data_IF_829681886438
#
_entry.id   IF_829681886438
#
_cell.length_a   1.000
_cell.length_b   1.000
_cell.length_c   1.000
_cell.angle_alpha   90.00
_cell.angle_beta   90.00
_cell.angle_gamma   90.00
#
_symmetry.space_group_name_H-M   'P 1'
#
loop_
_entity.id
_entity.type
_entity.pdbx_description
1 polymer ?
#
# COMPACT_ATOMS: atom_id res chain seq x y z
N UNK A 1 -16.03 -15.30 -30.71
CA UNK A 1 -15.07 -16.83 -30.68
C UNK A 1 -16.05 -17.58 -29.87
N UNK A 2 -16.44 -18.87 -30.47
CA UNK A 2 -16.79 -19.65 -29.68
C UNK A 2 -15.85 -20.08 -28.80
N UNK A 3 -16.81 -20.88 -27.44
CA UNK A 3 -15.97 -21.61 -26.65
C UNK A 3 -14.64 -22.84 -27.34
N UNK A 4 -13.53 -22.71 -26.63
CA UNK A 4 -12.43 -23.71 -27.44
C UNK A 4 -13.48 -25.25 -27.15
N UNK A 5 -14.39 -25.85 -26.58
CA UNK A 5 -14.48 -27.16 -26.48
C UNK A 5 -15.64 -27.12 -27.91
N UNK A 6 -15.94 -26.07 -28.51
CA UNK A 6 -16.64 -26.20 -29.68
C UNK A 6 -16.22 -26.26 -30.98
N UNK A 7 -14.86 -26.09 -30.81
CA UNK A 7 -13.45 -26.01 -31.83
C UNK A 7 -12.73 -27.31 -31.95
N UNK A 8 -13.02 -27.69 -31.19
CA UNK A 8 -12.34 -29.21 -30.58
C UNK A 8 -12.52 -29.90 -32.22
N UNK A 9 -11.14 -30.85 -32.57
CA UNK A 9 -11.18 -31.78 -34.21
C UNK A 9 -11.92 -32.90 -33.45
N UNK A 10 -12.61 -33.14 -34.45
CA UNK A 10 -13.40 -34.78 -34.13
C UNK A 10 -12.37 -35.54 -34.95
N UNK A 11 -12.03 -36.93 -34.24
CA UNK A 11 -10.94 -37.89 -34.44
C UNK A 11 -9.64 -38.37 -33.04
N UNK A 12 -8.53 -38.17 -33.72
CA UNK A 12 -7.83 -39.12 -32.88
C UNK A 12 -7.14 -38.33 -31.50
N UNK A 13 -7.24 -38.91 -30.58
CA UNK A 13 -6.46 -37.87 -29.44
C UNK A 13 -5.68 -36.99 -30.02
N UNK A 14 -4.95 -37.34 -30.40
CA UNK A 14 -3.23 -36.52 -30.66
C UNK A 14 -3.96 -35.17 -31.92
N UNK A 15 -4.62 -35.24 -32.23
CA UNK A 15 -5.18 -34.00 -32.89
C UNK A 15 -5.48 -32.98 -31.88
N UNK A 16 -6.60 -33.23 -30.83
CA UNK A 16 -7.00 -32.85 -30.08
C UNK A 16 -5.98 -32.17 -29.07
N UNK A 17 -4.95 -32.76 -28.90
CA UNK A 17 -3.63 -32.51 -27.60
C UNK A 17 -2.72 -31.26 -28.40
N UNK A 18 -2.49 -31.74 -30.16
CA UNK A 18 -1.95 -30.62 -30.84
C UNK A 18 -2.85 -29.19 -30.61
N UNK A 19 -4.17 -29.42 -31.52
CA UNK A 19 -4.81 -28.49 -31.63
C UNK A 19 -5.55 -27.13 -30.44
N UNK A 20 -5.40 -28.29 -29.15
CA UNK A 20 -5.07 -27.21 -27.64
C UNK A 20 -3.67 -26.56 -27.56
N UNK A 21 -2.56 -27.51 -27.93
CA UNK A 21 -0.96 -26.79 -27.44
C UNK A 21 -1.05 -25.72 -28.52
N UNK A 22 -1.43 -25.39 -29.71
CA UNK A 22 -1.38 -24.13 -30.70
C UNK A 22 -2.31 -23.39 -30.13
N UNK A 23 -3.37 -24.02 -29.11
CA UNK A 23 -4.26 -22.57 -28.72
C UNK A 23 -3.65 -21.99 -27.68
N UNK A 24 -3.00 -22.83 -26.94
CA UNK A 24 -2.24 -22.24 -25.34
C UNK A 24 -0.82 -21.65 -25.89
N UNK A 25 -0.12 -21.86 -27.05
CA UNK A 25 0.89 -21.02 -27.88
C UNK A 25 -0.06 -20.31 -28.44
N UNK A 26 -0.33 -19.98 -29.34
CA UNK A 26 -1.55 -18.61 -29.50
C UNK A 26 -1.89 -17.86 -28.90
N UNK A 27 -2.36 -18.59 -27.23
CA UNK A 27 -2.73 -17.76 -26.11
C UNK A 27 -1.31 -16.97 -25.62
N UNK A 28 -0.22 -18.10 -25.48
CA UNK A 28 0.91 -17.51 -24.60
C UNK A 28 1.77 -16.16 -25.58
N UNK A 29 1.55 -16.59 -27.06
CA UNK A 29 2.05 -15.30 -28.31
C UNK A 29 1.18 -14.45 -27.86
N UNK A 30 -0.34 -14.35 -28.03
CA UNK A 30 -0.90 -13.10 -27.56
C UNK A 30 -0.89 -12.55 -26.14
N UNK A 31 -0.13 -13.57 -25.06
CA UNK A 31 0.08 -12.75 -24.02
C UNK A 31 1.86 -12.58 -23.91
N UNK A 32 2.69 -12.68 -25.31
CA UNK A 32 3.72 -11.78 -25.37
C UNK A 32 3.89 -10.85 -25.25
N UNK A 33 3.34 -10.17 -25.68
CA UNK A 33 3.21 -8.31 -25.39
C UNK A 33 3.88 -7.85 -23.71
N UNK A 34 4.91 -7.56 -23.99
CA UNK A 34 5.13 -6.87 -22.48
C UNK A 34 4.28 -6.67 -21.65
N UNK A 35 4.05 -6.82 -20.24
CA UNK A 35 2.99 -6.20 -19.70
C UNK A 35 2.90 -4.28 -19.45
N UNK A 36 1.57 -3.84 -19.60
CA UNK A 36 1.72 -2.52 -19.78
C UNK A 36 2.57 -1.99 -18.15
N UNK A 37 3.56 -1.03 -18.72
CA UNK A 37 4.15 -0.88 -17.21
C UNK A 37 3.39 -0.30 -16.28
N UNK A 38 3.53 -0.29 -15.17
CA UNK A 38 2.71 0.06 -14.00
C UNK A 38 3.53 1.61 -13.48
N UNK A 39 2.54 2.36 -13.21
CA UNK A 39 2.55 3.74 -12.28
C UNK A 39 3.06 3.41 -10.88
N UNK A 40 2.80 2.53 -10.34
CA UNK A 40 2.92 2.08 -8.87
C UNK A 40 4.00 1.82 -8.49
N UNK A 41 4.50 2.04 -7.38
CA UNK A 41 5.65 1.19 -6.67
C UNK A 41 5.16 0.28 -5.89
N UNK A 42 5.29 -0.97 -6.40
CA UNK A 42 4.93 -2.22 -5.96
C UNK A 42 6.25 -3.17 -5.20
N UNK A 43 6.17 -3.25 -3.90
CA UNK A 43 7.31 -3.97 -3.28
C UNK A 43 6.70 -5.35 -3.41
N UNK A 44 7.45 -6.22 -3.15
CA UNK A 44 7.27 -7.34 -2.94
C UNK A 44 6.50 -7.54 -1.14
N UNK A 45 5.34 -7.83 -2.08
CA UNK A 45 4.08 -8.13 -0.94
C UNK A 45 4.19 -9.29 -0.24
N UNK A 46 5.19 -10.13 -0.20
CA UNK A 46 5.82 -11.18 0.73
C UNK A 46 6.90 -11.46 1.27
N UNK A 47 8.07 -10.31 0.36
CA UNK A 47 9.09 -10.43 1.50
C UNK A 47 9.38 -8.89 2.30
N UNK A 48 7.80 -8.08 2.21
CA UNK A 48 7.63 -6.65 2.81
C UNK A 48 8.04 -7.09 4.72
N UNK A 49 8.19 -8.09 4.71
CA UNK A 49 8.62 -8.09 6.21
C UNK A 49 9.92 -7.71 6.56
N UNK A 50 10.71 -8.34 5.49
CA UNK A 50 12.25 -8.24 5.36
C UNK A 50 12.46 -6.37 5.20
N UNK A 51 11.63 -5.78 4.34
CA UNK A 51 11.65 -4.83 3.95
C UNK A 51 11.66 -3.81 5.09
N UNK A 52 10.51 -3.95 6.12
CA UNK A 52 10.75 -3.56 6.92
C UNK A 52 10.99 -3.96 8.49
N UNK A 53 12.41 -4.47 8.28
CA UNK A 53 13.86 -4.93 8.90
C UNK A 53 13.91 -5.82 10.40
N UNK A 54 13.07 -7.49 9.47
CA UNK A 54 13.80 -8.31 9.92
C UNK A 54 15.19 -9.04 10.09
N UNK A 55 15.89 -8.43 9.46
CA UNK A 55 17.35 -9.06 9.46
C UNK A 55 18.35 -7.94 10.39
N UNK A 56 17.82 -6.83 10.79
CA UNK A 56 18.76 -6.39 12.33
C UNK A 56 19.02 -6.78 12.98
N UNK A 57 19.93 -6.71 14.13
CA UNK A 57 20.35 -7.16 15.35
C UNK A 57 19.54 -6.17 16.73
N UNK A 58 18.64 -5.57 16.49
CA UNK A 58 17.27 -5.28 17.29
C UNK A 58 16.29 -5.13 16.68
N UNK A 59 15.23 -6.36 16.65
CA UNK A 59 14.25 -6.50 16.52
C UNK A 59 13.05 -5.17 15.45
N UNK A 60 12.97 -4.38 15.32
CA UNK A 60 11.98 -2.99 15.01
C UNK A 60 10.43 -3.99 15.39
N UNK A 61 10.05 -4.79 16.01
CA UNK A 61 8.60 -5.21 16.28
C UNK A 61 7.57 -4.36 16.54
N UNK A 62 8.01 -3.18 16.79
CA UNK A 62 7.15 -1.88 16.89
C UNK A 62 6.30 -1.35 16.03
N UNK A 63 7.46 -1.79 14.65
CA UNK A 63 6.38 -1.61 13.29
C UNK A 63 4.87 -2.69 12.95
N UNK A 64 5.15 -3.77 13.65
CA UNK A 64 3.85 -4.97 12.94
C UNK A 64 3.76 -5.31 13.61
N UNK A 65 3.84 -5.22 15.55
CA UNK A 65 3.02 -5.50 16.92
C UNK A 65 1.90 -4.72 16.97
N UNK A 66 1.08 -5.02 17.73
CA UNK A 66 -0.45 -4.44 18.03
C UNK A 66 -0.12 -3.61 18.92
N UNK A 67 -0.71 -2.42 18.12
CA UNK A 67 -1.37 -0.72 18.57
C UNK A 67 -2.72 -0.33 18.75
N UNK A 68 -2.50 0.50 20.15
CA UNK A 68 -3.95 1.13 20.29
C UNK A 68 -3.89 2.31 20.04
N UNK A 69 -5.49 2.55 19.31
CA UNK A 69 -5.58 3.77 18.74
C UNK A 69 -6.49 4.88 19.79
N UNK A 70 -6.16 5.97 20.16
CA UNK A 70 -6.86 6.86 20.65
C UNK A 70 -6.30 8.59 20.69
N UNK A 71 -7.35 9.27 20.52
CA UNK A 71 -6.65 10.85 20.35
C UNK A 71 -6.11 11.51 19.45
N UNK A 72 -6.43 10.44 17.96
CA UNK A 72 -5.77 10.71 16.79
C UNK A 72 -5.59 12.41 16.20
N UNK A 73 -4.56 12.43 15.37
CA UNK A 73 -4.68 14.13 15.50
C UNK A 73 -3.88 14.24 14.48
N UNK A 74 -4.46 15.30 13.62
CA UNK A 74 -3.34 15.77 12.76
C UNK A 74 -2.05 16.32 12.52
N UNK A 75 -1.48 16.42 13.60
CA UNK A 75 -0.02 16.76 14.44
C UNK A 75 0.59 16.28 15.36
N UNK A 76 -0.03 14.92 15.46
CA UNK A 76 0.11 13.69 16.14
C UNK A 76 1.13 12.61 15.65
N UNK A 77 2.15 12.32 15.44
CA UNK A 77 3.54 11.91 14.68
C UNK A 77 3.47 10.10 15.42
N UNK A 78 2.96 10.11 16.89
CA UNK A 78 3.06 8.92 17.52
C UNK A 78 2.70 7.66 16.67
N UNK A 79 3.06 6.48 16.42
CA UNK A 79 2.48 5.43 16.15
C UNK A 79 1.04 5.10 16.33
N UNK A 80 0.80 5.37 18.15
CA UNK A 80 -0.61 5.09 18.77
C UNK A 80 -1.75 6.45 18.30
N UNK A 81 -1.44 7.33 17.83
CA UNK A 81 -2.15 8.29 17.74
C UNK A 81 -2.44 9.50 16.63
N UNK A 82 -1.10 8.74 15.45
CA UNK A 82 -0.81 9.61 14.29
C UNK A 82 -2.55 8.75 13.06
N UNK A 83 -2.57 9.63 12.14
CA UNK A 83 -3.74 8.30 11.01
C UNK A 83 -2.56 7.75 10.29
N UNK A 84 -1.36 7.85 10.09
CA UNK A 84 -0.34 7.32 9.47
C UNK A 84 0.49 5.74 10.08
N UNK A 85 0.56 4.60 9.41
CA UNK A 85 0.76 3.56 9.73
C UNK A 85 2.03 3.07 9.04
N UNK A 86 2.70 2.58 9.53
CA UNK A 86 4.24 1.41 8.81
C UNK A 86 3.29 0.47 7.76
N UNK A 87 4.18 0.69 6.61
CA UNK A 87 3.41 -0.06 5.67
C UNK A 87 5.07 -0.53 4.51
N UNK A 88 4.72 -1.62 3.74
CA UNK A 88 5.59 -1.50 2.44
C UNK A 88 6.36 -0.14 2.03
N UNK A 89 7.53 -0.64 1.42
CA UNK A 89 8.00 1.07 0.72
C UNK A 89 7.28 1.39 -0.56
N UNK A 90 6.99 2.41 -0.54
CA UNK A 90 5.85 2.98 -1.91
C UNK A 90 4.32 2.87 -1.73
N UNK A 91 4.20 1.97 -0.01
CA UNK A 91 2.86 2.57 0.17
C UNK A 91 2.47 3.27 1.37
N UNK A 92 1.27 3.89 1.73
CA UNK A 92 0.74 4.20 3.13
C UNK A 92 -0.60 3.41 3.58
N UNK A 93 -0.85 3.38 5.04
CA UNK A 93 -1.77 3.22 4.99
C UNK A 93 -2.26 4.18 6.35
N UNK A 94 -3.79 4.86 6.15
CA UNK A 94 -4.37 5.58 6.85
C UNK A 94 -5.58 4.87 7.43
N UNK A 95 -5.29 4.61 8.88
CA UNK A 95 -6.62 4.44 9.80
C UNK A 95 -7.63 5.27 10.65
N UNK A 96 -8.88 5.48 9.87
CA UNK A 96 -9.40 5.93 10.95
C UNK A 96 -10.42 5.75 12.22
N UNK A 97 -10.21 5.31 13.25
CA UNK A 97 -10.70 4.68 14.36
C UNK A 97 -12.16 5.36 14.71
N UNK A 98 -13.48 4.28 14.69
CA UNK A 98 -14.18 5.13 15.56
C UNK A 98 -14.56 4.81 17.16
N UNK A 99 -13.54 3.92 17.38
CA UNK A 99 -13.21 4.11 19.29
C UNK A 99 -11.64 3.29 19.23
N UNK A 100 -11.58 3.28 20.73
CA UNK A 100 -10.42 2.29 20.73
C UNK A 100 -9.91 1.54 20.03
N UNK A 101 -9.42 1.41 19.26
CA UNK A 101 -8.98 0.43 18.09
C UNK A 101 -7.47 -0.32 18.53
N UNK A 102 -7.87 -1.70 18.16
CA UNK A 102 -5.88 -2.23 18.25
C UNK A 102 -5.89 -3.05 16.76
N UNK A 103 -4.72 -2.69 16.41
CA UNK A 103 -4.34 -3.66 15.15
C UNK A 103 -2.86 -3.98 15.44
N UNK A 104 -2.13 -5.20 13.95
CA UNK A 104 -1.24 -5.42 13.63
C UNK A 104 -0.88 -5.37 12.48
N UNK A 105 0.22 -4.92 11.89
CA UNK A 105 0.45 -5.35 10.49
C UNK A 105 0.53 -6.89 10.30
N UNK A 106 0.13 -7.67 9.15
CA UNK A 106 0.45 -8.69 8.72
C UNK A 106 0.96 -9.06 7.12
N UNK A 107 1.79 -10.35 7.51
CA UNK A 107 1.95 -10.64 5.96
C UNK A 107 1.37 -12.55 5.85
N UNK A 108 0.98 -12.18 4.75
CA UNK A 108 0.29 -13.84 4.97
C UNK A 108 0.41 -14.31 3.16
N UNK A 109 1.47 -15.35 3.66
CA UNK A 109 0.96 -16.50 1.86
C UNK A 109 0.18 -17.03 1.76
N UNK A 110 -0.52 -16.79 0.60
CA UNK A 110 -1.44 -17.12 0.29
C UNK A 110 -1.91 -17.80 -0.80
N UNK A 111 -2.38 -18.97 -1.12
CA UNK A 111 -2.44 -19.35 -1.81
C UNK A 111 -2.77 -21.58 -2.18
N UNK A 112 -3.48 -22.34 -2.82
CA UNK A 112 -3.25 -23.42 -2.93
C UNK A 112 -1.40 -24.12 -2.98
N UNK A 113 -1.74 -25.56 -3.12
CA UNK A 113 -0.19 -26.26 -3.30
C UNK A 113 0.55 -26.06 -4.28
N UNK A 114 -0.40 -25.42 -5.54
CA UNK A 114 0.05 -24.99 -6.52
C UNK A 114 0.86 -23.90 -7.09
N UNK A 115 0.21 -22.85 -5.97
CA UNK A 115 -0.07 -21.88 -6.06
C UNK A 115 1.70 -21.80 -5.03
N UNK A 116 1.42 -22.15 -4.17
CA UNK A 116 2.73 -22.49 -2.96
C UNK A 116 4.15 -22.66 -4.06
N UNK A 117 3.63 -23.08 -5.19
CA UNK A 117 5.27 -23.45 -5.75
C UNK A 117 5.69 -22.29 -6.98
N UNK A 118 5.13 -21.53 -6.86
CA UNK A 118 5.14 -20.30 -7.51
C UNK A 118 5.75 -18.85 -6.92
N UNK A 119 6.45 -18.54 -6.97
CA UNK A 119 7.66 -17.74 -6.11
C UNK A 119 6.62 -15.92 -6.47
N UNK A 120 5.85 -16.51 -7.65
CA UNK A 120 4.59 -14.93 -7.20
C UNK A 120 3.48 -15.47 -6.86
N UNK A 121 2.85 -16.33 -6.12
CA UNK A 121 2.19 -16.19 -5.25
C UNK A 121 2.11 -15.93 -4.06
N UNK A 122 2.08 -14.67 -4.14
CA UNK A 122 2.24 -13.19 -3.52
C UNK A 122 1.80 -13.15 -2.50
N UNK A 123 1.82 -12.91 -1.16
CA UNK A 123 1.66 -12.80 -0.05
C UNK A 123 0.71 -11.53 0.12
N UNK A 124 0.02 -11.44 0.61
CA UNK A 124 -0.67 -9.90 0.86
C UNK A 124 -0.60 -9.28 2.55
N UNK A 125 -0.22 -7.71 2.33
CA UNK A 125 0.10 -7.22 3.24
C UNK A 125 -1.52 -6.52 3.85
N UNK A 126 -1.81 -6.71 4.80
CA UNK A 126 -3.16 -6.38 5.40
C UNK A 126 -2.67 -6.26 7.27
N UNK A 127 -3.99 -5.24 7.62
CA UNK A 127 -3.82 -5.06 8.99
C UNK A 127 -5.18 -6.03 9.39
N UNK A 128 -5.15 -6.75 10.52
CA UNK A 128 -5.89 -7.33 11.42
C UNK A 128 -6.00 -6.82 13.08
N UNK A 129 -6.89 -6.55 13.23
CA UNK A 129 -7.26 -6.04 14.84
C UNK A 129 -8.50 -6.50 15.34
N UNK A 130 -8.96 -5.35 16.33
CA UNK A 130 -10.50 -5.77 17.00
C UNK A 130 -10.99 -4.48 17.40
N UNK A 131 -12.26 -4.18 17.14
CA UNK A 131 -12.83 -2.96 17.10
C UNK A 131 -13.01 -2.23 16.08
N UNK A 132 -13.80 -1.42 16.01
CA UNK A 132 -14.57 -0.66 15.05
C UNK A 132 -13.36 0.66 14.31
N UNK A 133 -12.79 -0.08 12.92
CA UNK A 133 -12.15 1.21 12.26
C UNK A 133 -12.37 0.81 10.23
N UNK A 134 -12.25 1.97 9.66
CA UNK A 134 -12.19 2.20 8.22
C UNK A 134 -10.48 2.38 8.31
N UNK A 135 -9.89 1.72 7.19
CA UNK A 135 -8.62 1.50 6.44
C UNK A 135 -8.40 1.83 5.22
N UNK A 136 -7.19 2.33 4.89
CA UNK A 136 -7.37 2.77 3.49
C UNK A 136 -5.98 2.30 3.26
N UNK A 137 -5.32 1.70 2.18
CA UNK A 137 -4.13 1.49 1.78
C UNK A 137 -4.22 1.92 0.40
N UNK A 138 -3.24 2.73 0.13
CA UNK A 138 -2.71 3.41 -0.81
C UNK A 138 -1.00 3.53 -1.39
N UNK A 139 -0.99 4.10 -2.44
CA UNK A 139 0.23 4.18 -3.45
C UNK A 139 0.28 5.32 -4.02
N UNK A 140 1.22 6.46 -3.66
CA UNK A 140 1.10 7.58 -4.31
C UNK A 140 2.14 7.81 -6.00
N UNK A 141 1.45 8.09 -6.66
CA UNK A 141 2.23 8.13 -8.30
C UNK A 141 1.97 9.14 -8.33
N UNK A 142 3.02 9.68 -10.11
CA UNK A 142 2.78 11.16 -10.72
C UNK A 142 2.22 10.64 -12.06
N UNK A 143 1.22 11.44 -12.37
CA UNK A 143 1.07 11.23 -14.06
C UNK A 143 1.69 11.50 -15.09
N UNK A 144 2.08 10.72 -15.93
CA UNK A 144 3.29 11.25 -17.00
C UNK A 144 3.18 12.68 -17.46
N UNK A 145 4.43 13.81 -17.48
CA UNK A 145 4.42 14.73 -17.90
C UNK A 145 3.75 14.85 -19.66
N UNK A 146 2.89 13.61 -19.93
CA UNK A 146 2.37 13.78 -21.81
C UNK A 146 1.09 13.68 -21.49
N UNK A 147 0.86 14.30 -22.52
CA UNK A 147 -0.85 15.27 -22.43
C UNK A 147 -1.58 13.93 -23.72
N UNK A 148 -0.35 13.57 -24.82
CA UNK A 148 -0.86 12.96 -25.99
C UNK A 148 0.03 11.98 -26.50
N UNK A 149 -0.16 10.55 -26.46
CA UNK A 149 1.03 9.76 -28.23
C UNK A 149 0.45 10.29 -28.99
N UNK A 150 1.27 10.39 -29.95
CA UNK A 150 1.41 10.57 -31.45
C UNK A 150 1.86 8.68 -32.27
N UNK A 151 1.18 8.05 -32.17
CA UNK A 151 1.41 7.22 -33.40
C UNK A 151 1.25 7.49 -34.35
N UNK A 152 2.03 6.61 -35.89
CA UNK A 152 1.69 6.18 -36.65
C UNK A 152 0.61 5.12 -36.90
N UNK A 153 -0.53 5.53 -37.73
CA UNK A 153 -1.21 4.07 -38.49
C UNK A 153 -0.84 3.25 -39.75
N UNK A 154 -1.80 2.68 -40.24
CA UNK A 154 -0.84 1.37 -40.89
C UNK A 154 -0.78 2.02 -42.52
N UNK A 155 -1.55 3.14 -42.69
CA UNK A 155 -1.88 4.30 -43.69
C UNK A 155 -0.59 5.42 -43.35
N UNK A 156 0.26 5.34 -42.30
CA UNK A 156 1.66 6.16 -41.91
C UNK A 156 0.78 7.71 -41.36
N UNK A 157 -0.62 7.86 -41.27
CA UNK A 157 -0.90 9.20 -40.79
C UNK A 157 -0.18 9.41 -39.10
N UNK A 158 -0.66 10.49 -39.35
CA UNK A 158 -0.42 10.87 -37.36
C UNK A 158 -1.46 10.77 -36.77
N UNK A 159 -1.91 9.71 -36.01
CA UNK A 159 -2.98 9.76 -34.77
C UNK A 159 -2.83 9.93 -33.50
N UNK A 160 -3.58 10.49 -33.00
CA UNK A 160 -3.67 10.80 -31.45
C UNK A 160 -4.28 9.53 -30.25
N UNK A 161 -3.29 9.21 -29.59
CA UNK A 161 -3.86 8.01 -29.13
C UNK A 161 -4.44 8.48 -27.67
N UNK A 162 -5.44 8.74 -27.16
CA UNK A 162 -6.40 9.05 -25.83
C UNK A 162 -5.69 8.76 -24.54
N UNK A 163 -4.96 9.33 -23.70
CA UNK A 163 -4.79 8.78 -22.49
C UNK A 163 -5.34 8.69 -21.84
N UNK A 164 -5.82 7.16 -22.17
CA UNK A 164 -6.77 6.52 -20.84
C UNK A 164 -6.18 5.79 -20.20
N UNK A 165 -6.45 5.93 -19.12
CA UNK A 165 -5.47 4.70 -17.74
C UNK A 165 -6.47 3.84 -17.15
N UNK A 166 -5.83 2.68 -16.20
CA UNK A 166 -6.73 1.86 -16.12
C UNK A 166 -6.03 1.21 -14.52
N UNK A 167 -7.35 1.51 -13.72
CA UNK A 167 -6.85 0.83 -12.18
C UNK A 167 -6.98 -0.51 -12.08
N UNK A 168 -6.01 -1.46 -11.50
CA UNK A 168 -6.17 -2.73 -11.64
C UNK A 168 -6.23 -3.57 -9.71
N UNK A 169 -6.61 -3.96 -9.36
CA UNK A 169 -6.79 -4.79 -7.81
C UNK A 169 -7.15 -6.32 -8.31
N UNK A 170 -5.78 -6.63 -7.64
CA UNK A 170 -5.99 -8.43 -7.26
C UNK A 170 -5.77 -8.90 -5.78
N UNK A 171 -6.72 -9.07 -5.25
CA UNK A 171 -7.31 -9.75 -3.87
C UNK A 171 -7.61 -10.90 -3.91
N UNK A 172 -6.87 -11.65 -2.29
CA UNK A 172 -7.18 -12.87 -2.17
C UNK A 172 -7.86 -12.82 -0.87
N UNK A 173 -9.23 -13.96 -0.86
CA UNK A 173 -10.06 -13.87 1.05
C UNK A 173 -10.32 -12.64 1.33
N UNK A 174 -11.85 -12.06 1.23
CA UNK A 174 -12.24 -11.65 2.25
C UNK A 174 -13.59 -11.69 1.44
N UNK A 175 -14.79 -11.95 2.86
CA UNK A 175 -16.52 -11.82 2.51
C UNK A 175 -16.89 -10.82 2.16
N UNK A 176 -16.25 -9.65 2.03
CA UNK A 176 -16.82 -8.41 1.78
C UNK A 176 -16.12 -7.33 0.63
N UNK A 177 -16.99 -6.35 -0.01
CA UNK A 177 -16.98 -5.56 -0.83
C UNK A 177 -15.70 -4.76 -0.72
N UNK A 178 -14.46 -4.48 -1.14
CA UNK A 178 -13.81 -3.27 -1.11
C UNK A 178 -13.81 -2.09 -2.37
N UNK A 179 -13.85 -0.94 -1.45
CA UNK A 179 -13.62 0.29 -2.72
C UNK A 179 -12.62 0.16 -3.05
N UNK A 180 -12.42 0.58 -4.03
CA UNK A 180 -10.96 1.11 -4.78
C UNK A 180 -11.48 2.01 -5.95
N UNK A 181 -9.57 2.40 -6.73
CA UNK A 181 -10.06 3.55 -7.41
C UNK A 181 -8.28 4.50 -7.28
N UNK A 182 -8.51 5.31 -7.31
CA UNK A 182 -7.74 6.84 -7.63
C UNK A 182 -8.36 8.15 -7.15
N UNK A 183 -7.60 8.58 -6.83
CA UNK A 183 -7.53 9.52 -5.82
C UNK A 183 -6.70 11.05 -6.69
N UNK A 184 -6.86 11.82 -7.27
CA UNK A 184 -6.32 13.45 -6.53
C UNK A 184 -5.78 13.70 -5.68
N UNK A 185 -4.64 14.18 -5.56
CA UNK A 185 -3.63 15.26 -4.50
C UNK A 185 -3.58 16.71 -4.71
N UNK A 186 -3.81 17.12 -3.71
CA UNK A 186 -2.94 18.18 -3.40
C UNK A 186 -1.44 18.80 -3.41
N UNK A 187 -0.62 19.93 -3.35
CA UNK A 187 0.34 20.10 -3.02
C UNK A 187 0.95 19.63 -1.95
N UNK A 188 0.33 19.50 -0.54
CA UNK A 188 0.19 18.85 0.13
C UNK A 188 0.33 17.28 0.67
N UNK A 189 -0.17 16.48 -0.70
CA UNK A 189 -0.49 15.51 -0.92
C UNK A 189 -1.99 14.91 -0.02
N UNK A 190 -2.52 15.58 0.26
CA UNK A 190 -4.12 15.50 0.61
C UNK A 190 -4.56 15.26 -0.41
N UNK A 191 -5.67 14.32 0.25
CA UNK A 191 -6.97 14.24 -0.82
C UNK A 191 -7.75 15.14 -1.31
N UNK A 192 -7.87 15.52 -2.54
CA UNK A 192 -8.85 16.55 -3.10
C UNK A 192 -9.86 15.72 -3.65
N UNK A 193 -9.94 14.70 -4.93
CA UNK A 193 -11.13 14.08 -5.12
C UNK A 193 -11.32 13.16 -5.63
N UNK A 194 -11.93 12.06 -6.14
CA UNK A 194 -12.06 11.11 -6.60
C UNK A 194 -11.81 10.92 -8.40
N UNK A 195 -10.98 10.45 -8.64
CA UNK A 195 -10.44 10.51 -10.47
C UNK A 195 -11.89 9.25 -10.50
N UNK A 196 -11.42 8.48 -10.19
CA UNK A 196 -12.64 7.59 -10.75
C UNK A 196 -12.63 6.18 -9.06
N UNK A 197 -13.54 5.61 -8.89
CA UNK A 197 -13.87 4.63 -7.60
C UNK A 197 -15.00 3.87 -8.46
N UNK A 198 -14.52 2.13 -7.84
CA UNK A 198 -15.63 1.23 -7.91
C UNK A 198 -15.15 0.35 -6.45
N UNK A 199 -16.35 -0.45 -6.43
CA UNK A 199 -16.49 -1.62 -5.63
C UNK A 199 -15.53 -2.97 -6.17
N UNK A 200 -14.84 -3.40 -5.51
CA UNK A 200 -14.07 -4.81 -6.08
C UNK A 200 -15.44 -5.43 -6.45
N UNK A 201 -14.74 -6.77 -7.21
CA UNK A 201 -15.81 -7.83 -7.01
C UNK A 201 -15.71 -8.65 -5.80
N UNK A 202 -16.91 -9.49 -5.37
CA UNK A 202 -16.69 -10.00 -4.48
C UNK A 202 -15.93 -11.74 -4.29
N UNK A 203 -14.84 -11.52 -3.42
CA UNK A 203 -13.77 -13.17 -3.66
C UNK A 203 -14.78 -14.33 -3.66
N UNK A 204 -14.71 -14.87 -3.92
CA UNK A 204 -14.83 -16.59 -4.18
C UNK A 204 -14.00 -17.02 -3.28
N UNK A 205 -14.39 -18.12 -2.16
CA UNK A 205 -13.36 -18.53 -1.52
C UNK A 205 -12.27 -19.46 -2.21
N UNK A 206 -11.04 -19.36 -1.42
CA UNK A 206 -9.81 -19.44 -2.97
C UNK A 206 -9.60 -19.38 -4.10
N UNK A 207 -10.20 -18.36 -4.62
CA UNK A 207 -9.72 -18.10 -5.40
C UNK A 207 -9.46 -16.56 -5.48
N UNK A 208 -8.20 -16.15 -6.70
CA UNK A 208 -8.18 -14.68 -6.70
C UNK A 208 -9.59 -14.04 -7.38
N UNK A 209 -9.41 -12.83 -6.78
CA UNK A 209 -10.59 -11.59 -7.67
C UNK A 209 -9.32 -10.90 -8.04
N UNK A 210 -9.73 -10.66 -9.23
CA UNK A 210 -9.42 -9.31 -10.19
C UNK A 210 -10.24 -8.39 -10.47
N UNK A 211 -10.47 -7.00 -10.02
CA UNK A 211 -10.94 -6.33 -10.70
C UNK A 211 -10.31 -4.72 -11.10
N UNK A 212 -11.21 -4.08 -12.54
CA UNK A 212 -10.92 -3.40 -13.19
C UNK A 212 -11.58 -2.38 -13.14
N UNK A 213 -10.82 -0.86 -13.50
CA UNK A 213 -11.65 -0.16 -13.49
C UNK A 213 -11.26 1.47 -14.72
N UNK A 214 -11.86 1.25 -15.48
CA UNK A 214 -11.01 2.10 -16.72
C UNK A 214 -11.33 3.32 -16.94
N UNK A 215 -11.00 4.09 -18.25
CA UNK A 215 -11.36 5.27 -18.94
C UNK A 215 -10.63 6.06 -17.56
N UNK A 216 -9.79 5.85 -17.00
CA UNK A 216 -9.08 6.97 -15.61
C UNK A 216 -8.70 7.91 -16.30
N UNK A 217 -8.72 9.53 -16.20
CA UNK A 217 -7.73 10.66 -16.89
C UNK A 217 -7.22 11.53 -16.23
N UNK A 218 -5.96 11.99 -16.00
CA UNK A 218 -5.14 12.79 -15.03
C UNK A 218 -4.82 13.44 -15.74
N UNK A 219 -4.63 14.91 -15.23
CA UNK A 219 -3.85 15.88 -15.30
C UNK A 219 -2.22 15.46 -15.81
N UNK A 220 -1.80 15.95 -17.01
CA UNK A 220 -0.18 15.95 -17.25
C UNK A 220 0.67 16.38 -15.96
N UNK A 221 1.55 15.18 -15.48
CA UNK A 221 2.32 15.61 -13.61
C UNK A 221 1.36 15.92 -12.71
N UNK A 222 0.22 15.19 -12.66
CA UNK A 222 -0.45 15.76 -11.81
C UNK A 222 -0.04 14.65 -10.52
N UNK A 223 -0.41 14.75 -9.21
CA UNK A 223 0.20 13.74 -8.46
C UNK A 223 -1.35 12.89 -7.62
N UNK A 224 -1.58 11.57 -7.70
CA UNK A 224 -2.58 10.65 -7.65
C UNK A 224 -2.08 9.77 -6.17
N UNK A 225 -3.50 9.18 -5.60
CA UNK A 225 -2.98 7.70 -4.78
C UNK A 225 -3.99 6.68 -5.54
N UNK A 226 -3.78 6.01 -5.92
CA UNK A 226 -4.25 4.33 -5.92
C UNK A 226 -4.67 4.35 -4.98
N UNK A 227 -6.29 3.51 -4.41
CA UNK A 227 -6.73 3.08 -2.72
C UNK A 227 -7.18 2.10 -3.10
N UNK A 228 -7.18 1.58 -1.83
CA UNK A 228 -8.28 0.46 -1.03
C UNK A 228 -8.98 0.45 -0.35
N UNK A 229 -9.98 0.95 0.11
CA UNK A 229 -10.55 0.62 1.33
C UNK A 229 -11.55 -0.34 1.60
N UNK A 230 -11.40 -0.58 3.06
CA UNK A 230 -11.87 -1.52 3.55
C UNK A 230 -12.46 -1.10 4.93
N UNK A 231 -13.50 -1.75 5.53
CA UNK A 231 -13.89 -1.96 6.66
C UNK A 231 -13.50 -3.06 7.80
N UNK A 232 -13.71 -2.69 9.13
CA UNK A 232 -12.65 -3.99 9.41
C UNK A 232 -13.73 -4.23 10.60
N UNK A 233 -15.30 -3.64 11.02
CA UNK A 233 -16.31 -4.06 11.03
C UNK A 233 -16.54 -5.45 11.07
N UNK A 234 -16.44 -5.94 9.97
CA UNK A 234 -17.31 -7.03 9.28
C UNK A 234 -15.80 -8.46 9.53
N UNK A 235 -14.93 -8.57 10.61
CA UNK A 235 -13.88 -9.71 11.00
C UNK A 235 -12.96 -9.22 11.51
N UNK A 236 -12.54 -8.18 11.67
CA UNK A 236 -11.26 -7.43 12.35
C UNK A 236 -10.18 -7.63 11.38
N UNK A 237 -10.19 -7.73 10.00
CA UNK A 237 -9.49 -7.39 8.76
C UNK A 237 -9.74 -6.51 7.95
N UNK A 238 -8.83 -6.37 7.35
CA UNK A 238 -8.44 -5.01 6.26
C UNK A 238 -8.29 -5.78 5.02
N UNK A 239 -8.66 -5.34 3.86
CA UNK A 239 -8.00 -5.56 2.47
C UNK A 239 -6.89 -6.53 2.80
N UNK A 240 -7.09 -8.01 1.91
CA UNK A 240 -5.70 -8.38 1.61
C UNK A 240 -5.50 -8.73 -0.12
N UNK A 241 -4.58 -7.58 -0.58
CA UNK A 241 -4.61 -7.41 -2.16
C UNK A 241 -3.06 -7.88 -1.90
N UNK A 242 -2.95 -8.65 -3.01
CA UNK A 242 -1.73 -9.35 -3.52
C UNK A 242 -1.16 -8.67 -4.96
N UNK A 243 -2.02 -7.64 -5.54
CA UNK A 243 -1.26 -6.85 -6.62
C UNK A 243 -2.05 -5.69 -6.73
N UNK A 244 -1.57 -4.53 -7.40
CA UNK A 244 -2.39 -3.26 -7.99
C UNK A 244 -1.29 -2.92 -8.60
N UNK A 245 -2.32 -2.21 -10.05
CA UNK A 245 -1.66 -1.05 -10.92
C UNK A 245 -2.56 0.40 -11.31
N UNK A 246 -1.44 1.01 -11.14
CA UNK A 246 -2.56 1.84 -12.63
C UNK A 246 -1.42 2.61 -13.78
N UNK A 247 -2.01 1.90 -14.86
CA UNK A 247 -1.07 2.00 -16.30
C UNK A 247 -1.98 2.91 -17.55
N UNK A 248 -1.28 2.94 -18.19
CA UNK A 248 -1.59 3.27 -19.42
C UNK A 248 -2.72 2.53 -20.45
N UNK A 249 -3.99 2.79 -20.34
CA UNK A 249 -4.84 1.39 -21.30
C UNK A 249 -5.81 2.37 -22.33
N UNK A 250 -5.84 2.70 -22.82
CA UNK A 250 -6.15 2.99 -24.23
C UNK A 250 -7.23 2.72 -24.76
N UNK A 251 -7.34 1.38 -24.87
CA UNK A 251 -8.26 0.31 -25.47
C UNK A 251 -9.35 -0.46 -24.28
N UNK A 252 -8.77 0.49 -22.57
CA UNK A 252 -9.69 -0.17 -22.01
C UNK A 252 -9.82 -1.86 -21.88
N UNK A 253 -8.77 -2.51 -22.22
CA UNK A 253 -9.18 -3.83 -21.92
C UNK A 253 -8.34 -4.62 -20.66
N UNK A 254 -9.18 -5.80 -20.03
CA UNK A 254 -8.70 -6.42 -18.85
C UNK A 254 -7.85 -7.03 -18.86
N UNK A 255 -6.25 -6.35 -18.77
CA UNK A 255 -4.89 -6.87 -19.10
C UNK A 255 -4.30 -6.80 -17.64
N UNK A 256 -3.91 -7.29 -17.35
CA UNK A 256 -2.62 -7.26 -15.74
C UNK A 256 -1.56 -6.58 -16.05
N UNK A 257 -0.95 -5.33 -15.54
CA UNK A 257 0.07 -4.63 -15.50
C UNK A 257 1.30 -5.25 -14.89
N UNK A 258 2.17 -4.78 -15.15
CA UNK A 258 3.84 -5.54 -14.35
C UNK A 258 3.45 -5.44 -13.27
N UNK A 259 3.43 -6.40 -12.33
CA UNK A 259 3.19 -6.44 -10.97
C UNK A 259 4.46 -7.30 -9.95
N UNK A 260 5.84 -7.06 -10.88
CA UNK A 260 7.03 -7.24 -10.59
C UNK A 260 7.27 -6.20 -9.68
N UNK A 261 8.18 -6.56 -8.65
CA UNK A 261 8.21 -5.65 -7.19
C UNK A 261 9.07 -4.56 -8.31
N UNK A 262 9.13 -3.42 -7.89
CA UNK A 262 9.61 -2.18 -8.72
C UNK A 262 11.45 -1.96 -7.90
N UNK A 263 12.45 -1.89 -8.78
CA UNK A 263 13.71 -2.22 -8.83
C UNK A 263 13.92 -1.14 -7.64
N UNK A 264 13.06 0.31 -7.45
CA UNK A 264 13.04 1.45 -6.23
C UNK A 264 12.78 0.78 -4.76
N UNK A 265 11.94 -0.44 -5.05
CA UNK A 265 11.11 -0.99 -3.80
C UNK A 265 12.23 -2.13 -3.05
N UNK A 266 12.99 -2.43 -4.17
CA UNK A 266 14.12 -4.08 -4.09
C UNK A 266 15.43 -3.04 -3.49
N UNK A 267 15.66 -1.80 -3.76
CA UNK A 267 16.82 -1.41 -3.68
C UNK A 267 16.47 -0.70 -2.27
N UNK A 268 15.31 -0.10 -1.99
CA UNK A 268 15.08 0.52 -0.81
C UNK A 268 15.51 0.12 0.38
N UNK A 269 16.82 0.82 1.21
CA UNK A 269 17.28 -0.28 2.88
C UNK A 269 17.01 0.97 3.56
N UNK A 270 16.67 0.53 4.32
CA UNK A 270 16.20 1.59 5.74
C UNK A 270 14.46 2.28 5.76
N UNK A 271 13.85 1.76 6.40
CA UNK A 271 12.63 2.38 6.70
C UNK A 271 12.53 2.76 8.26
N UNK A 272 13.17 2.32 9.01
CA UNK A 272 13.19 2.42 10.57
C UNK A 272 14.71 3.17 10.81
N UNK A 273 14.38 4.25 11.67
CA UNK A 273 15.67 4.94 12.28
C UNK A 273 15.68 5.19 13.79
N UNK A 274 16.68 5.28 13.98
CA UNK A 274 16.93 5.42 15.73
C UNK A 274 17.24 6.83 16.26
N UNK A 275 16.75 7.78 16.67
CA UNK A 275 17.06 8.61 17.32
C UNK A 275 17.59 8.80 18.65
N UNK A 276 17.84 7.76 19.00
CA UNK A 276 19.00 7.66 20.31
C UNK A 276 17.76 7.31 22.01
N UNK A 277 18.07 6.44 23.18
CA UNK A 277 17.74 6.42 24.10
C UNK A 277 17.74 7.86 25.29
N UNK A 278 16.74 8.02 25.55
CA UNK A 278 16.22 8.93 26.11
C UNK A 278 16.05 8.45 27.63
N UNK A 279 16.35 9.46 28.72
CA UNK A 279 16.36 9.10 30.35
C UNK A 279 14.66 9.43 30.37
N UNK A 280 14.18 9.00 31.49
CA UNK A 280 12.70 8.91 32.24
C UNK A 280 12.46 10.05 32.29
N UNK A 281 13.38 11.19 33.10
CA UNK A 281 13.53 12.53 33.45
C UNK A 281 13.43 13.70 31.87
N UNK A 282 14.20 13.25 31.07
CA UNK A 282 14.37 14.26 29.79
C UNK A 282 12.80 13.63 28.92
N UNK A 283 12.48 12.29 29.18
CA UNK A 283 11.16 12.56 28.41
C UNK A 283 10.02 13.19 29.29
N UNK A 284 9.77 13.06 30.29
CA UNK A 284 9.08 14.31 31.13
C UNK A 284 9.09 15.50 31.15
N UNK A 285 10.36 16.17 31.00
CA UNK A 285 10.91 17.16 30.86
C UNK A 285 10.31 17.76 29.35
N UNK A 286 10.30 16.94 28.26
CA UNK A 286 10.45 16.93 26.84
C UNK A 286 11.92 17.51 26.44
N UNK A 287 12.38 16.39 24.92
CA UNK A 287 13.27 16.49 24.51
C UNK A 287 13.27 16.89 22.71
N UNK A 288 13.91 17.73 22.11
CA UNK A 288 13.86 18.24 20.76
C UNK A 288 14.83 17.31 20.03
N UNK A 289 14.12 17.11 18.90
CA UNK A 289 14.80 16.05 17.97
C UNK A 289 14.83 16.33 16.25
N UNK A 290 16.16 16.24 15.83
CA UNK A 290 16.58 16.86 14.81
C UNK A 290 15.91 15.75 13.70
N UNK A 291 14.95 16.07 12.90
CA UNK A 291 14.73 15.82 11.63
C UNK A 291 15.14 16.12 10.19
N UNK A 292 16.07 16.98 10.17
CA UNK A 292 16.13 18.10 9.04
C UNK A 292 17.10 17.09 7.78
N UNK A 293 17.62 16.01 8.17
CA UNK A 293 18.36 15.17 7.52
C UNK A 293 17.35 14.15 6.28
N UNK A 294 15.77 14.35 6.69
CA UNK A 294 14.80 13.26 6.16
C UNK A 294 14.51 14.60 4.86
N UNK A 295 14.15 13.66 3.73
CA UNK A 295 13.18 14.01 2.82
C UNK A 295 12.23 14.45 3.01
N UNK A 296 11.05 15.56 3.19
CA UNK A 296 9.64 15.77 3.51
C UNK A 296 9.08 16.31 2.98
N UNK A 297 8.66 16.48 1.58
CA UNK A 297 7.88 17.36 0.45
C UNK A 297 6.26 17.53 1.28
N UNK A 298 6.03 16.53 1.62
CA UNK A 298 4.78 16.99 2.10
C UNK A 298 4.72 17.39 3.23
N UNK A 299 5.61 17.29 4.12
CA UNK A 299 6.02 17.98 5.86
C UNK A 299 5.63 16.71 6.57
N UNK A 300 6.71 16.54 7.59
CA UNK A 300 6.95 15.68 8.35
C UNK A 300 5.57 14.53 9.05
N UNK A 301 4.72 15.10 9.04
CA UNK A 301 3.54 14.44 9.29
C UNK A 301 3.48 13.43 8.79
N UNK A 302 3.51 13.44 7.40
CA UNK A 302 2.98 12.97 6.30
C UNK A 302 4.06 11.80 6.45
N UNK A 303 5.97 11.82 6.90
CA UNK A 303 6.45 11.22 6.15
C UNK A 303 7.18 10.36 7.62
N UNK A 304 6.87 10.64 8.42
CA UNK A 304 7.58 10.08 9.72
C UNK A 304 6.34 9.55 11.31
N UNK A 305 6.39 7.89 11.10
CA UNK A 305 5.61 7.72 12.40
C UNK A 305 6.61 7.59 13.56
N UNK A 306 6.24 8.60 14.35
CA UNK A 306 7.42 8.13 15.88
C UNK A 306 6.82 6.67 16.88
N UNK A 307 7.49 6.38 17.38
CA UNK A 307 7.26 5.80 18.80
C UNK A 307 8.90 5.62 19.79
N UNK A 308 8.31 5.82 20.73
CA UNK A 308 8.99 5.97 22.18
C UNK A 308 9.03 4.59 22.59
N UNK A 309 9.56 3.80 22.06
CA UNK A 309 9.85 2.07 22.46
C UNK A 309 10.57 2.02 23.86
N UNK A 310 9.91 0.73 24.27
CA UNK A 310 10.48 -0.19 25.18
C UNK A 310 12.03 -1.27 24.63
N UNK A 311 13.38 -1.27 25.44
CA UNK A 311 13.93 -2.25 25.25
C UNK A 311 13.94 -3.25 25.79
N UNK A 312 13.65 -4.29 25.11
CA UNK A 312 13.81 -5.95 26.08
C UNK A 312 15.34 -6.53 25.72
N UNK A 313 15.65 -7.31 26.31
CA UNK A 313 17.10 -8.01 25.91
C UNK A 313 17.23 -8.15 24.49
N UNK A 314 15.63 -8.80 23.87
CA UNK A 314 15.67 -9.48 22.50
C UNK A 314 15.04 -8.41 21.46
N UNK A 315 14.55 -7.51 21.83
CA UNK A 315 13.70 -6.30 20.96
C UNK A 315 13.38 -5.35 21.10
N UNK A 316 13.18 -4.50 20.51
CA UNK A 316 12.30 -2.63 20.94
C UNK A 316 10.68 -2.81 20.56
N UNK A 317 9.92 -2.65 21.78
CA UNK A 317 8.73 -2.82 21.83
C UNK A 317 8.04 -1.47 21.82
N UNK A 318 6.61 -1.30 21.41
CA UNK A 318 6.13 -0.27 21.63
C UNK A 318 5.47 -0.25 23.18
N UNK A 319 5.54 0.66 23.73
CA UNK A 319 4.70 1.13 25.28
C UNK A 319 2.93 1.22 25.18
N UNK A 320 2.24 0.67 25.59
CA UNK A 320 0.55 0.95 25.90
C UNK A 320 0.45 1.74 25.80
N UNK A 321 0.64 3.27 26.48
CA UNK A 321 0.32 4.41 26.01
C UNK A 321 1.54 5.56 25.58
N UNK A 322 0.98 6.13 24.63
CA UNK A 322 1.50 6.84 23.66
C UNK A 322 2.37 7.68 24.48
N UNK A 323 3.32 8.02 24.01
CA UNK A 323 4.43 9.53 23.87
C UNK A 323 3.29 10.69 23.15
N UNK A 324 3.43 12.07 23.50
CA UNK A 324 2.68 12.89 22.43
C UNK A 324 4.37 13.12 21.83
N UNK A 325 4.21 13.38 20.63
CA UNK A 325 5.18 13.61 19.57
C UNK A 325 4.33 14.47 18.73
N UNK A 326 4.85 15.73 19.04
CA UNK A 326 4.36 16.89 18.13
C UNK A 326 5.52 17.62 17.09
N UNK A 327 5.23 18.40 15.82
CA UNK A 327 6.18 19.26 15.29
C UNK A 327 6.60 20.04 16.00
N UNK A 328 7.40 21.11 15.97
CA UNK A 328 7.75 22.17 16.62
C UNK A 328 8.28 23.61 15.53
N UNK A 329 9.14 22.70 14.30
CA UNK A 329 9.06 23.68 13.00
C UNK A 329 9.37 22.68 12.06
N UNK A 330 10.38 23.03 11.39
CA UNK A 330 9.98 22.62 9.96
C UNK A 330 10.95 21.52 10.01
N UNK A 331 11.74 21.04 10.83
CA UNK A 331 13.07 20.67 10.79
C UNK A 331 13.11 19.38 12.59
N UNK A 332 12.48 20.28 13.41
CA UNK A 332 12.16 19.27 14.84
C UNK A 332 10.94 18.88 15.42
N UNK A 333 11.10 18.08 15.89
CA UNK A 333 10.02 17.85 16.95
C UNK A 333 9.76 17.66 18.39
N UNK A 334 8.77 18.03 18.93
CA UNK A 334 9.08 17.90 20.44
C UNK A 334 8.53 16.73 20.78
N UNK A 335 9.31 15.49 21.73
CA UNK A 335 8.61 14.63 22.19
C UNK A 335 8.40 14.46 23.45
N UNK A 336 7.24 14.48 23.99
CA UNK A 336 6.85 14.29 25.76
C UNK A 336 6.45 12.86 25.86
N UNK A 337 6.71 12.52 26.95
CA UNK A 337 6.49 11.03 27.42
C UNK A 337 6.61 10.46 28.44
N UNK A 338 7.07 9.43 28.84
CA UNK A 338 7.33 8.43 30.07
C UNK A 338 7.72 7.38 29.69
N UNK A 339 8.35 6.51 30.31
CA UNK A 339 8.72 5.16 30.32
C UNK A 339 7.18 4.28 30.92
N UNK A 340 8.06 3.30 31.19
CA UNK A 340 6.62 2.27 31.73
C UNK A 340 7.43 1.54 32.77
N UNK A 341 6.64 1.14 33.82
CA UNK A 341 7.47 0.00 34.86
C UNK A 341 8.45 0.78 35.61
N UNK A 342 9.69 -0.22 35.44
CA UNK A 342 10.88 -0.09 36.04
C UNK A 342 11.77 0.68 34.81
N UNK A 343 11.50 0.83 33.73
CA UNK A 343 12.82 1.28 32.84
C UNK A 343 13.22 2.67 32.91
N UNK A 344 14.18 2.41 33.43
CA UNK A 344 14.65 4.07 33.44
C UNK A 344 15.13 4.96 31.77
N UNK A 345 15.03 4.12 30.70
CA UNK A 345 15.10 4.99 29.70
C UNK A 345 14.16 4.22 28.57
N UNK A 346 13.63 5.23 27.52
CA UNK A 346 12.71 4.95 26.68
C UNK A 346 13.97 4.94 25.43
N UNK A 347 13.49 4.37 23.96
CA UNK A 347 14.17 4.31 22.42
C UNK A 347 13.37 4.93 21.67
N UNK A 348 13.37 6.51 21.01
CA UNK A 348 12.88 6.83 20.04
C UNK A 348 13.51 6.24 18.91
N UNK A 349 12.47 5.83 18.10
CA UNK A 349 12.36 4.94 16.63
C UNK A 349 11.65 6.41 15.86
N UNK A 350 11.86 5.94 14.47
CA UNK A 350 10.84 6.60 13.94
C UNK A 350 10.70 5.67 12.44
N UNK A 351 9.95 4.97 12.17
CA UNK A 351 9.81 4.79 11.13
C UNK A 351 9.27 5.83 9.44
N UNK A 352 10.01 5.98 8.36
CA UNK A 352 10.25 6.80 8.07
C UNK A 352 10.38 6.43 6.19
N UNK A 353 9.65 7.18 5.58
CA UNK A 353 8.99 6.99 3.86
C UNK A 353 9.18 8.17 3.40
N UNK A 354 9.59 8.23 2.16
CA UNK A 354 9.94 8.82 0.91
C UNK A 354 8.31 8.98 0.56
N UNK A 355 7.44 8.26 0.53
CA UNK A 355 5.99 8.56 0.03
C UNK A 355 4.93 8.83 1.02
N UNK A 356 4.29 9.52 1.13
CA UNK A 356 2.92 9.73 2.17
C UNK A 356 2.95 8.27 3.02
N UNK A 357 2.32 9.02 4.23
CA UNK A 357 1.98 7.52 5.29
C UNK A 357 0.23 8.08 5.44
N UNK A 358 0.66 9.09 4.79
CA UNK A 358 -1.39 9.57 5.17
C UNK A 358 -2.08 10.51 3.96
N UNK A 359 -3.04 10.29 4.30
CA UNK A 359 -3.62 11.57 2.50
C UNK A 359 -4.65 12.45 3.38
N UNK A 360 -4.91 12.47 4.53
CA UNK A 360 -5.96 12.71 5.17
C UNK A 360 -7.53 12.76 4.59
N UNK A 361 -7.45 11.01 4.13
CA UNK A 361 -8.97 10.60 2.98
C UNK A 361 -9.84 10.60 3.73
N UNK A 362 -9.79 10.61 5.00
CA UNK A 362 -11.16 10.49 5.81
C UNK A 362 -11.98 11.35 6.86
N UNK A 363 -10.81 12.39 6.65
CA UNK A 363 -11.26 13.87 7.46
C UNK A 363 -11.89 15.01 6.08
N UNK A 364 -11.42 14.46 4.84
CA UNK A 364 -11.30 15.22 3.33
C UNK A 364 -12.89 15.51 3.51
N UNK A 365 -13.59 16.74 3.06
CA UNK A 365 -14.70 17.22 2.59
C UNK A 365 -15.38 16.23 1.48
N UNK A 366 -15.07 15.25 0.79
CA UNK A 366 -15.38 15.07 -0.58
C UNK A 366 -14.93 13.69 0.11
N UNK A 367 -14.52 13.03 0.98
CA UNK A 367 -15.13 11.56 1.49
C UNK A 367 -16.63 11.48 1.68
N UNK A 368 -16.70 10.05 0.64
CA UNK A 368 -18.44 9.81 0.84
C UNK A 368 -17.80 8.68 1.51
N UNK A 369 -18.63 8.35 2.43
CA UNK A 369 -18.98 7.13 3.44
C UNK A 369 -19.56 5.86 2.53
N UNK A 370 -18.87 4.91 2.77
CA UNK A 370 -19.69 3.91 2.08
C UNK A 370 -20.26 3.02 3.24
#
# INVERSE_FOLDING_TARGET
>A
MGQVRENLPNGDPRNKIEYLADCIDDAKAQASGEPPKNLLVNPDFSAAELDINWQTDFYARWTTGSFTYANQSESEMHLGRSFGRPAPFGWGVEVKAASSYAHSAFYNTIGSEVEKRDPTAKAAFFLMGFGDAKVIHFSVFSAPMESEILYNDENGETQRKDLSYSAYLKMHDDTVYHRFGVVELDHNGNFVDYVGKAFSERPEPAKFVHSWLHGLKFKPGGIYAFFVESDMNNGGKSCAFTGAGVFLNPDQQNIVPDLTPSLTAKEASRCVESFGRFTKADLIAGVSVDVGRYPMPYGMEKHLIFCNCQITETATKAPISPSTITKTDYKTVSVVGDTVGTQTHGHLMAYYSKTPVHLNYFNSANYQAV
#
